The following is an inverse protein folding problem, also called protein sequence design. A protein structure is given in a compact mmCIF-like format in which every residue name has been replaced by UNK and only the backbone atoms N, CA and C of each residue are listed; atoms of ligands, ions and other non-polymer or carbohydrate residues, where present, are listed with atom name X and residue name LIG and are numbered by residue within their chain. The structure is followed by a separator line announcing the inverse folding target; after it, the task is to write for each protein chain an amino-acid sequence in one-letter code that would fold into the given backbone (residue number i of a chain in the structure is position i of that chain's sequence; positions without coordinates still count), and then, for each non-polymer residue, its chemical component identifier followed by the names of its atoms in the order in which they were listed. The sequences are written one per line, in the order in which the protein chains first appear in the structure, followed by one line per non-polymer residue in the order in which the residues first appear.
data_IF_666072247964
#
_entry.id   IF_666072247964
#
_cell.length_a   1.000
_cell.length_b   1.000
_cell.length_c   1.000
_cell.angle_alpha   90.00
_cell.angle_beta   90.00
_cell.angle_gamma   90.00
#
_symmetry.space_group_name_H-M   'P 1'
#
loop_
_entity.id
_entity.type
_entity.pdbx_description
1 polymer ?
#
# COMPACT_ATOMS: atom_id res chain seq x y z
N UNK A 1 9.32 64.47 6.41
CA UNK A 1 9.06 63.50 5.33
C UNK A 1 9.80 62.18 5.37
N UNK A 2 10.75 62.20 5.77
CA UNK A 2 12.24 61.27 5.74
C UNK A 2 12.09 59.95 6.46
N UNK A 3 10.85 59.70 7.61
CA UNK A 3 10.90 58.90 8.82
C UNK A 3 10.39 57.61 8.38
N UNK A 4 9.06 58.16 7.43
CA UNK A 4 7.74 57.04 7.00
C UNK A 4 8.21 56.66 5.83
N UNK A 5 8.87 56.59 5.25
CA UNK A 5 9.61 56.38 4.00
C UNK A 5 10.64 54.85 4.26
N UNK A 6 11.24 54.66 5.14
CA UNK A 6 11.86 53.63 6.43
C UNK A 6 11.02 52.48 6.89
N UNK A 7 10.39 52.91 7.30
CA UNK A 7 9.57 52.37 8.05
C UNK A 7 8.49 51.24 7.21
N UNK A 8 8.22 51.91 6.06
CA UNK A 8 7.30 50.51 5.15
C UNK A 8 8.35 50.16 4.29
N UNK A 9 9.69 50.06 4.15
CA UNK A 9 10.40 49.25 3.45
C UNK A 9 11.12 48.32 4.37
N UNK A 10 10.79 48.42 5.77
CA UNK A 10 11.16 47.16 6.97
C UNK A 10 9.57 46.38 7.03
N UNK A 11 8.89 46.93 7.31
CA UNK A 11 7.47 45.70 6.84
C UNK A 11 7.50 45.07 5.89
N UNK A 12 7.44 45.72 4.81
CA UNK A 12 7.74 44.70 3.32
C UNK A 12 8.57 44.12 3.45
N UNK A 13 9.92 43.68 4.11
CA UNK A 13 10.95 42.88 4.22
C UNK A 13 11.03 42.31 5.04
N UNK A 14 9.71 41.71 6.43
CA UNK A 14 9.43 41.01 7.58
C UNK A 14 8.24 40.85 6.90
N UNK A 15 7.16 41.11 6.66
CA UNK A 15 5.80 40.20 5.67
C UNK A 15 6.30 39.15 4.82
N UNK A 16 7.35 39.17 3.85
CA UNK A 16 8.00 38.58 2.91
C UNK A 16 8.56 37.41 3.57
N UNK A 17 9.31 37.51 4.43
CA UNK A 17 10.11 36.26 4.78
C UNK A 17 9.14 35.34 5.48
N UNK A 18 8.25 36.13 6.24
CA UNK A 18 6.58 35.04 7.00
C UNK A 18 6.55 34.69 5.74
N UNK A 19 5.64 34.77 4.68
CA UNK A 19 5.18 33.84 3.66
C UNK A 19 5.85 33.13 2.81
N UNK A 20 7.34 33.52 2.66
CA UNK A 20 8.35 32.43 2.08
C UNK A 20 8.40 31.16 3.44
N UNK A 21 8.34 31.38 4.62
CA UNK A 21 8.84 30.25 5.75
C UNK A 21 7.19 29.36 5.66
N UNK A 22 5.98 30.48 5.55
CA UNK A 22 4.95 29.20 5.79
C UNK A 22 4.53 28.57 4.28
N UNK A 23 5.61 28.62 3.14
CA UNK A 23 5.35 28.32 2.08
C UNK A 23 5.64 26.60 1.85
N UNK A 24 7.32 27.11 2.82
CA UNK A 24 8.16 25.86 2.66
C UNK A 24 7.61 24.76 3.84
N UNK A 25 6.52 24.78 4.68
CA UNK A 25 6.02 24.03 5.15
C UNK A 25 5.06 23.23 4.75
N UNK A 26 4.36 23.69 4.38
CA UNK A 26 2.61 23.37 3.56
C UNK A 26 3.62 21.98 2.95
N UNK A 27 4.58 21.89 2.09
CA UNK A 27 4.88 21.11 1.18
C UNK A 27 5.20 19.46 1.83
N UNK A 28 4.77 19.28 2.94
CA UNK A 28 5.69 18.11 4.03
C UNK A 28 4.40 16.44 3.79
N UNK A 29 3.21 16.85 3.28
CA UNK A 29 2.21 16.05 3.79
C UNK A 29 1.49 15.39 1.94
N UNK A 30 1.84 15.34 0.93
CA UNK A 30 1.73 14.94 -0.15
C UNK A 30 2.03 13.47 -0.77
N UNK A 31 2.91 12.77 0.21
CA UNK A 31 4.40 11.76 -0.21
C UNK A 31 3.25 10.33 0.03
N UNK A 32 2.78 9.79 0.29
CA UNK A 32 2.56 8.45 0.89
C UNK A 32 0.96 7.76 0.27
N UNK A 33 0.58 8.20 -0.80
CA UNK A 33 -0.50 7.57 -1.70
C UNK A 33 -0.78 6.66 -2.79
N UNK A 34 0.55 6.60 -3.61
CA UNK A 34 1.38 6.27 -4.78
C UNK A 34 0.90 4.52 -4.62
N UNK A 35 1.40 4.03 -3.18
CA UNK A 35 1.47 2.75 -3.26
C UNK A 35 0.45 1.74 -3.04
N UNK A 36 -0.98 2.19 -3.25
CA UNK A 36 -1.94 1.45 -2.39
C UNK A 36 -2.61 1.18 -3.84
N UNK A 37 -2.80 2.72 -4.71
CA UNK A 37 -3.62 2.08 -6.18
C UNK A 37 -2.82 0.58 -6.93
N UNK A 38 -1.15 0.87 -6.70
CA UNK A 38 -0.52 -0.04 -7.51
C UNK A 38 -0.57 -1.66 -6.83
N UNK A 39 -1.27 -1.89 -5.08
CA UNK A 39 -1.37 -2.72 -4.71
C UNK A 39 -2.29 -3.89 -4.85
N UNK A 40 -3.77 -3.12 -5.43
CA UNK A 40 -5.15 -3.21 -5.88
C UNK A 40 -4.89 -3.44 -7.60
N UNK A 41 -4.41 -2.59 -8.50
CA UNK A 41 -4.20 -3.17 -9.45
C UNK A 41 -3.24 -4.53 -9.86
N UNK A 42 -2.20 -4.44 -9.10
CA UNK A 42 -1.32 -5.96 -9.26
C UNK A 42 -2.32 -7.19 -8.60
N UNK A 43 -2.75 -6.96 -7.30
CA UNK A 43 -3.91 -7.85 -6.78
C UNK A 43 -4.74 -8.22 -8.28
N UNK A 44 -5.59 -7.88 -8.86
CA UNK A 44 -6.78 -7.57 -9.87
C UNK A 44 -6.38 -8.36 -10.69
N UNK A 45 -5.09 -7.98 -11.32
CA UNK A 45 -4.28 -8.97 -12.25
C UNK A 45 -3.72 -10.02 -11.88
N UNK A 46 -2.69 -10.19 -10.69
CA UNK A 46 -2.14 -11.30 -10.69
C UNK A 46 -2.73 -12.71 -9.73
N UNK A 47 -3.24 -12.12 -8.43
CA UNK A 47 -4.04 -12.65 -7.69
C UNK A 47 -5.71 -12.95 -7.57
N UNK A 48 -6.04 -12.16 -7.76
CA UNK A 48 -7.60 -12.27 -8.16
C UNK A 48 -8.00 -13.12 -8.90
N UNK A 49 -7.30 -14.03 -9.70
CA UNK A 49 -7.53 -15.14 -10.69
C UNK A 49 -7.77 -16.38 -9.82
N UNK A 50 -7.03 -16.48 -8.63
CA UNK A 50 -7.71 -17.83 -7.11
C UNK A 50 -8.33 -17.01 -6.11
N UNK A 51 -7.52 -16.03 -6.05
CA UNK A 51 -8.28 -15.62 -4.50
C UNK A 51 -9.58 -14.59 -4.72
N UNK A 52 -9.51 -14.70 -6.01
CA UNK A 52 -11.16 -13.91 -6.50
C UNK A 52 -11.08 -12.13 -5.58
N UNK A 53 -11.48 -11.49 -6.24
CA UNK A 53 -11.65 -10.05 -6.53
C UNK A 53 -11.84 -9.35 -4.88
N UNK A 54 -13.11 -10.48 -4.28
CA UNK A 54 -13.34 -10.15 -3.03
C UNK A 54 -12.43 -10.88 -1.78
N UNK A 55 -11.33 -12.00 -2.66
CA UNK A 55 -10.33 -11.92 -1.34
C UNK A 55 -10.96 -13.90 -0.93
N UNK A 56 -11.84 -14.03 -1.32
CA UNK A 56 -12.83 -15.18 -0.94
C UNK A 56 -12.11 -16.47 -1.32
N UNK A 57 -11.64 -16.47 -2.38
CA UNK A 57 -10.81 -17.34 -2.88
C UNK A 57 -12.31 -18.66 -3.59
N UNK A 58 -13.32 -18.02 -3.71
CA UNK A 58 -14.22 -18.21 -4.30
C UNK A 58 -14.36 -18.76 -6.18
N UNK A 59 -13.42 -18.91 -6.71
CA UNK A 59 -13.02 -19.03 -7.94
C UNK A 59 -12.86 -20.65 -7.96
N UNK A 60 -12.87 -20.89 -9.63
CA UNK A 60 -12.90 -22.39 -9.96
C UNK A 60 -11.59 -23.28 -9.39
N UNK A 61 -10.02 -22.21 -9.44
CA UNK A 61 -9.43 -22.71 -9.44
C UNK A 61 -8.64 -22.63 -7.56
N UNK A 62 -9.20 -21.44 -6.77
CA UNK A 62 -9.08 -21.39 -5.12
C UNK A 62 -10.12 -22.44 -4.62
N UNK A 63 -11.15 -22.90 -5.10
CA UNK A 63 -11.73 -24.35 -4.79
C UNK A 63 -10.88 -25.49 -5.06
N UNK A 64 -10.18 -26.18 -5.62
CA UNK A 64 -9.26 -26.88 -6.79
C UNK A 64 -7.89 -27.06 -5.59
N UNK A 65 -7.89 -25.62 -5.32
CA UNK A 65 -6.26 -25.75 -4.63
C UNK A 65 -6.75 -25.38 -2.87
N UNK A 66 -7.81 -25.53 -2.53
CA UNK A 66 -8.49 -24.60 -1.14
C UNK A 66 -7.76 -23.89 -0.73
N UNK A 67 -7.71 -22.95 -1.08
CA UNK A 67 -7.68 -21.23 -0.91
C UNK A 67 -8.80 -20.85 0.19
N UNK A 68 -8.10 -20.64 1.63
CA UNK A 68 -9.12 -20.00 2.63
C UNK A 68 -9.92 -18.62 2.60
N UNK A 69 -10.74 -18.49 2.67
CA UNK A 69 -11.63 -17.03 2.56
C UNK A 69 -10.57 -16.05 3.51
N UNK A 70 -9.99 -15.22 2.88
CA UNK A 70 -9.24 -13.77 3.35
C UNK A 70 -10.00 -12.66 3.78
N UNK A 71 -11.34 -12.97 3.69
CA UNK A 71 -12.25 -12.26 4.71
C UNK A 71 -12.64 -12.50 6.06
N UNK A 72 -12.35 -13.64 6.37
CA UNK A 72 -12.63 -14.33 7.17
C UNK A 72 -11.28 -14.19 8.41
N UNK A 73 -11.66 -13.43 9.61
CA UNK A 73 -10.68 -13.50 10.49
C UNK A 73 -9.89 -13.81 11.01
N UNK A 74 -10.42 -15.63 11.14
CA UNK A 74 -9.73 -16.51 11.65
C UNK A 74 -8.57 -17.35 10.98
N UNK A 75 -9.32 -17.08 9.49
CA UNK A 75 -8.10 -17.11 8.74
C UNK A 75 -6.38 -16.28 8.48
N UNK A 76 -6.91 -14.97 8.67
CA UNK A 76 -6.24 -13.91 8.43
C UNK A 76 -5.15 -13.76 9.74
N UNK A 77 -5.96 -14.15 11.46
CA UNK A 77 -5.06 -14.29 12.38
C UNK A 77 -4.03 -15.73 11.98
N UNK A 78 -4.82 -16.95 11.23
CA UNK A 78 -3.65 -17.84 11.19
C UNK A 78 -2.24 -17.58 10.89
N UNK A 79 -2.12 -16.68 9.91
CA UNK A 79 -0.95 -16.65 9.21
C UNK A 79 -0.51 -14.64 9.58
N UNK A 80 0.97 -14.80 9.55
CA UNK A 80 1.54 -13.35 10.11
C UNK A 80 1.91 -12.90 8.58
N UNK A 81 2.47 -11.49 8.81
CA UNK A 81 2.12 -10.57 7.72
C UNK A 81 3.85 -10.96 6.75
N UNK A 82 4.53 -11.48 7.68
CA UNK A 82 6.28 -11.80 7.30
C UNK A 82 5.95 -13.37 6.13
N UNK A 83 5.01 -14.44 7.32
CA UNK A 83 4.71 -15.64 6.22
C UNK A 83 3.80 -14.90 5.14
N UNK A 84 2.44 -13.95 4.91
CA UNK A 84 2.31 -13.51 3.84
C UNK A 84 3.47 -12.81 2.60
N UNK A 85 3.95 -12.41 2.79
CA UNK A 85 5.13 -11.41 2.34
C UNK A 85 6.06 -12.45 1.81
N UNK A 86 6.62 -14.13 2.34
CA UNK A 86 7.34 -14.98 2.22
C UNK A 86 5.90 -15.81 1.17
N UNK A 87 5.12 -16.20 1.33
CA UNK A 87 4.11 -17.05 0.58
C UNK A 87 4.02 -15.77 -0.78
N UNK A 88 4.03 -14.94 -0.89
CA UNK A 88 3.92 -14.25 -1.98
C UNK A 88 5.59 -13.88 -3.12
N UNK A 89 6.23 -13.99 -1.93
CA UNK A 89 7.64 -14.10 -2.71
C UNK A 89 8.25 -15.21 -3.25
N UNK A 90 7.66 -16.35 -2.18
CA UNK A 90 8.61 -18.02 -2.67
C UNK A 90 7.57 -18.26 -3.02
N UNK A 91 6.10 -18.61 -3.32
CA UNK A 91 5.44 -19.28 -3.24
C UNK A 91 5.13 -20.49 -1.99
N UNK A 92 3.63 -20.86 -2.34
CA UNK A 92 3.92 -22.04 -1.33
C UNK A 92 3.85 -23.43 -2.01
N UNK A 93 3.95 -24.47 -1.35
CA UNK A 93 4.07 -25.95 -2.28
C UNK A 93 3.48 -26.51 -0.72
N UNK A 94 3.08 -27.59 -0.87
CA UNK A 94 2.82 -28.68 -0.18
C UNK A 94 2.99 -30.13 -1.00
N UNK A 95 4.36 -30.46 -0.40
CA UNK A 95 4.39 -31.50 -0.68
C UNK A 95 4.59 -31.54 -3.21
N UNK A 96 4.57 -31.79 -3.46
CA UNK A 96 4.62 -31.72 -4.75
C UNK A 96 3.22 -30.60 -5.65
N UNK A 97 2.39 -30.60 -4.81
CA UNK A 97 1.33 -29.60 -5.32
C UNK A 97 1.88 -28.16 -5.29
N UNK A 98 1.82 -27.42 -6.07
CA UNK A 98 1.76 -25.89 -5.88
C UNK A 98 0.50 -24.73 -5.87
N UNK A 99 0.33 -24.78 -4.76
CA UNK A 99 -0.95 -24.30 -3.75
C UNK A 99 -0.90 -22.53 -4.09
N UNK A 100 0.38 -21.69 -4.19
CA UNK A 100 0.16 -20.71 -4.32
C UNK A 100 2.12 -20.46 -5.40
N UNK A 101 1.91 -19.68 -6.66
CA UNK A 101 3.19 -19.59 -7.69
C UNK A 101 3.68 -18.01 -6.65
N UNK A 102 4.90 -18.23 -6.84
CA UNK A 102 5.79 -16.83 -6.50
C UNK A 102 5.06 -15.83 -7.48
N UNK A 103 4.97 -14.48 -6.70
CA UNK A 103 4.81 -13.10 -7.72
C UNK A 103 6.14 -12.96 -8.46
N UNK A 104 6.58 -13.57 -9.21
CA UNK A 104 7.54 -12.81 -9.90
C UNK A 104 7.38 -11.15 -10.61
N UNK A 105 8.50 -10.47 -10.69
CA UNK A 105 8.82 -9.13 -11.20
C UNK A 105 8.05 -8.16 -9.92
N UNK A 106 7.86 -8.57 -8.78
CA UNK A 106 7.52 -7.81 -7.96
C UNK A 106 8.55 -7.00 -6.68
N UNK A 107 8.55 -6.38 -6.58
CA UNK A 107 9.41 -5.37 -5.46
C UNK A 107 9.24 -5.74 -4.18
N UNK A 108 9.98 -5.76 -3.28
CA UNK A 108 9.96 -6.16 -1.97
C UNK A 108 8.66 -4.85 -1.37
N UNK A 109 8.58 -3.75 -1.29
CA UNK A 109 7.43 -3.03 -1.64
C UNK A 109 6.07 -3.01 -2.05
N UNK A 110 6.45 -3.18 -3.13
CA UNK A 110 4.81 -3.99 -3.80
C UNK A 110 4.42 -5.12 -2.86
N UNK A 111 5.21 -6.41 -2.80
CA UNK A 111 4.78 -6.75 -2.00
C UNK A 111 4.58 -6.79 -0.35
N UNK A 112 4.67 -6.21 0.02
CA UNK A 112 4.54 -5.39 1.64
C UNK A 112 3.03 -4.94 1.09
N UNK A 113 2.60 -3.97 0.19
CA UNK A 113 1.55 -3.03 -0.06
C UNK A 113 0.66 -4.06 -0.44
N UNK A 114 0.80 -5.37 -1.43
CA UNK A 114 -0.35 -6.57 -1.26
C UNK A 114 -0.39 -6.87 -0.03
N UNK A 115 0.61 -7.50 0.64
CA UNK A 115 0.00 -7.71 1.95
C UNK A 115 -0.94 -7.08 2.70
N UNK A 116 -0.61 -5.71 2.75
CA UNK A 116 -1.57 -4.64 3.43
C UNK A 116 -2.52 -4.60 2.84
N UNK A 117 -2.71 -5.09 1.69
CA UNK A 117 -4.10 -4.80 0.62
C UNK A 117 -4.78 -6.40 0.85
N UNK A 118 -3.89 -6.94 1.40
CA UNK A 118 -4.82 -8.01 1.45
C UNK A 118 -5.38 -8.41 3.01
N UNK A 119 -4.69 -7.39 4.12
CA UNK A 119 -5.11 -7.54 5.35
C UNK A 119 -6.41 -6.34 5.56
N UNK A 120 -6.74 -5.93 4.48
CA UNK A 120 -8.19 -4.71 4.15
C UNK A 120 -9.37 -5.83 3.58
N UNK A 121 -9.29 -7.14 3.51
CA UNK A 121 -10.27 -7.88 2.99
C UNK A 121 -10.59 -8.13 4.95
N UNK A 122 -10.12 -7.92 5.63
CA UNK A 122 -11.01 -8.78 6.85
C UNK A 122 -12.27 -7.65 7.02
N UNK A 123 -13.43 -8.11 7.13
CA UNK A 123 -14.83 -7.91 7.68
C UNK A 123 -14.61 -8.18 9.46
#
# INVERSE_FOLDING_TARGET
MWKCKLELKEKVKWDMKKTIVIAIVGLALCGVNAMADDAKAIFDKECAKCHGQDGKGDTKMGKKLGIKDLTDAKVQASFTDEKAFKAIKEGIKDGDKTLMKAAEGLTDDQIKALVAYVRKFKK
#
